data_IF_566755954830
#
_entry.id   IF_566755954830
#
_cell.length_a   1.000
_cell.length_b   1.000
_cell.length_c   1.000
_cell.angle_alpha   90.00
_cell.angle_beta   90.00
_cell.angle_gamma   90.00
#
_symmetry.space_group_name_H-M   'P 1'
#
loop_
_entity.id
_entity.type
_entity.pdbx_description
1 polymer ?
#
# COMPACT_ATOMS: atom_id res chain seq x y z
N UNK A 1 -23.89 -7.33 -13.96
CA UNK A 1 -25.29 -6.50 -14.88
C UNK A 1 -26.47 -7.08 -14.70
N UNK A 2 -27.57 -5.83 -14.13
CA UNK A 2 -28.76 -6.52 -14.03
C UNK A 2 -29.46 -6.77 -15.46
N UNK A 3 -29.69 -8.26 -15.83
CA UNK A 3 -30.40 -8.58 -17.30
C UNK A 3 -31.92 -8.63 -17.09
N UNK A 4 -32.51 -8.90 -15.93
CA UNK A 4 -34.14 -8.92 -16.07
C UNK A 4 -34.46 -8.37 -14.53
N UNK A 5 -35.52 -7.45 -14.67
CA UNK A 5 -36.31 -7.23 -13.48
C UNK A 5 -37.77 -7.85 -13.40
N UNK A 6 -37.77 -8.73 -12.62
CA UNK A 6 -39.49 -9.36 -12.54
C UNK A 6 -39.65 -9.21 -11.27
N UNK A 7 -41.18 -9.38 -10.90
CA UNK A 7 -41.99 -8.62 -9.84
C UNK A 7 -41.07 -9.42 -8.45
N UNK A 8 -40.75 -10.22 -8.29
CA UNK A 8 -40.22 -11.28 -7.12
C UNK A 8 -39.08 -11.74 -7.33
N UNK A 9 -38.15 -11.49 -8.53
CA UNK A 9 -36.40 -11.61 -8.63
C UNK A 9 -36.22 -10.89 -9.58
N UNK A 10 -34.83 -10.38 -9.35
CA UNK A 10 -33.70 -9.67 -10.19
C UNK A 10 -32.78 -10.61 -10.79
N UNK A 11 -32.52 -10.48 -11.81
CA UNK A 11 -31.93 -11.54 -12.76
C UNK A 11 -30.54 -11.17 -13.20
N UNK A 12 -29.51 -11.10 -12.44
CA UNK A 12 -27.94 -10.96 -13.03
C UNK A 12 -26.68 -11.09 -13.48
N UNK A 13 -26.25 -11.40 -14.60
CA UNK A 13 -25.11 -11.55 -15.11
C UNK A 13 -23.52 -11.43 -14.13
N UNK A 14 -23.26 -12.71 -14.06
CA UNK A 14 -22.23 -12.25 -13.31
C UNK A 14 -20.86 -12.09 -13.93
N UNK A 15 -19.44 -11.96 -13.64
CA UNK A 15 -18.31 -11.52 -13.92
C UNK A 15 -18.19 -12.80 -15.08
N UNK A 16 -18.25 -14.20 -14.43
CA UNK A 16 -18.30 -15.52 -15.13
C UNK A 16 -19.27 -15.74 -16.28
N UNK A 17 -19.64 -14.85 -16.86
CA UNK A 17 -21.12 -14.58 -17.54
C UNK A 17 -22.07 -16.11 -16.86
N UNK A 18 -21.71 -16.43 -16.14
CA UNK A 18 -22.96 -16.99 -15.29
C UNK A 18 -24.66 -16.21 -15.22
N UNK A 19 -25.13 -16.89 -14.97
CA UNK A 19 -26.70 -15.77 -14.54
C UNK A 19 -27.37 -16.18 -12.89
N UNK A 20 -27.42 -14.92 -12.07
CA UNK A 20 -27.75 -15.76 -10.68
C UNK A 20 -29.40 -14.72 -10.67
N UNK A 21 -30.13 -15.47 -10.07
CA UNK A 21 -31.46 -14.82 -10.13
C UNK A 21 -31.84 -14.74 -8.44
N UNK A 22 -32.03 -13.78 -8.20
CA UNK A 22 -31.87 -13.11 -6.70
C UNK A 22 -33.19 -12.44 -6.21
N UNK A 23 -33.90 -13.03 -5.57
CA UNK A 23 -35.15 -12.34 -4.82
C UNK A 23 -35.09 -11.16 -4.35
N UNK A 24 -36.01 -10.40 -4.80
CA UNK A 24 -36.28 -9.05 -4.83
C UNK A 24 -36.36 -8.80 -3.26
N UNK A 25 -36.95 -9.40 -2.32
CA UNK A 25 -36.30 -9.43 -0.92
C UNK A 25 -35.60 -9.26 -0.27
N UNK A 26 -34.45 -10.01 -0.93
CA UNK A 26 -32.96 -9.69 -0.62
C UNK A 26 -32.29 -8.96 -0.73
N UNK A 27 -31.97 -7.65 -2.04
CA UNK A 27 -31.95 -6.60 -2.39
C UNK A 27 -32.57 -5.23 -1.61
N UNK A 28 -33.32 -5.63 -1.00
CA UNK A 28 -34.69 -4.44 -0.31
C UNK A 28 -33.53 -4.61 1.77
N UNK A 29 -33.19 -5.85 1.79
CA UNK A 29 -32.64 -6.04 3.47
C UNK A 29 -31.55 -6.15 3.69
N UNK A 30 -30.87 -7.01 2.27
CA UNK A 30 -29.06 -7.33 2.17
C UNK A 30 -28.34 -5.97 1.56
N UNK A 31 -26.87 -5.61 2.40
CA UNK A 31 -26.41 -4.61 1.24
C UNK A 31 -25.16 -5.10 0.28
N UNK A 32 -25.32 -4.58 -0.54
CA UNK A 32 -24.40 -4.51 -1.53
C UNK A 32 -23.77 -3.57 -2.15
N UNK A 33 -22.26 -3.90 -2.72
CA UNK A 33 -21.51 -2.99 -2.99
C UNK A 33 -21.90 -2.60 -4.91
N UNK A 34 -21.87 -0.87 -4.57
CA UNK A 34 -22.10 -0.92 -6.19
C UNK A 34 -20.58 -0.14 -6.67
N UNK A 35 -20.33 -0.54 -7.25
CA UNK A 35 -19.00 -0.65 -8.14
C UNK A 35 -18.86 0.97 -9.16
N UNK A 36 -20.18 1.69 -9.27
CA UNK A 36 -20.12 2.86 -9.97
C UNK A 36 -19.20 3.96 -9.48
N UNK A 37 -18.89 4.29 -8.28
CA UNK A 37 -17.96 5.01 -7.79
C UNK A 37 -16.90 5.07 -8.30
N UNK A 38 -16.30 3.47 -8.07
CA UNK A 38 -15.01 2.95 -8.53
C UNK A 38 -14.90 3.33 -10.19
N UNK A 39 -15.91 3.50 -10.52
CA UNK A 39 -15.15 3.50 -12.30
C UNK A 39 -15.67 5.21 -12.63
N UNK A 40 -16.31 6.19 -11.86
CA UNK A 40 -16.42 7.43 -11.75
C UNK A 40 -15.09 8.11 -11.25
N UNK A 41 -14.61 7.30 -10.40
CA UNK A 41 -13.40 8.05 -9.47
C UNK A 41 -12.29 7.77 -9.99
N UNK A 42 -12.23 7.14 -11.01
CA UNK A 42 -11.46 6.79 -12.02
C UNK A 42 -9.73 5.75 -11.70
N UNK A 43 -10.71 5.33 -10.41
CA UNK A 43 -9.13 5.04 -9.39
C UNK A 43 -9.71 3.61 -9.29
N UNK A 44 -8.66 2.51 -9.09
CA UNK A 44 -8.92 0.81 -8.65
C UNK A 44 -8.30 0.33 -7.80
N UNK A 45 -9.06 0.26 -6.41
CA UNK A 45 -7.75 0.03 -5.46
C UNK A 45 -7.23 -1.34 -5.68
N UNK A 46 -5.72 -0.99 -5.24
CA UNK A 46 -4.78 -2.03 -4.67
C UNK A 46 -4.73 -1.72 -3.53
N UNK A 47 -4.72 -3.24 -2.46
CA UNK A 47 -4.43 -3.19 -1.28
C UNK A 47 -4.33 -4.32 -0.69
N UNK A 48 -2.97 -5.02 -1.04
CA UNK A 48 -1.95 -5.94 -0.51
C UNK A 48 -1.02 -5.90 0.29
N UNK A 49 -0.44 -6.66 0.69
CA UNK A 49 0.72 -6.48 2.10
C UNK A 49 1.97 -7.56 1.43
N UNK A 50 2.98 -7.46 1.68
CA UNK A 50 4.18 -8.18 1.61
C UNK A 50 4.61 -8.69 3.20
N UNK A 51 4.86 -9.41 3.63
CA UNK A 51 4.99 -10.15 4.23
C UNK A 51 6.86 -10.17 4.63
N UNK A 52 7.03 -9.96 5.37
CA UNK A 52 8.32 -9.32 5.90
C UNK A 52 9.01 -10.59 6.93
N UNK A 53 9.96 -10.71 6.69
CA UNK A 53 10.62 -11.77 8.03
C UNK A 53 11.07 -10.58 9.33
N UNK A 54 10.38 -10.37 10.12
CA UNK A 54 10.25 -9.73 11.66
C UNK A 54 11.92 -10.08 12.28
N UNK A 55 12.18 -10.78 11.97
CA UNK A 55 13.71 -10.95 12.29
C UNK A 55 14.59 -10.52 11.60
N UNK A 56 14.31 -10.37 10.27
CA UNK A 56 15.40 -9.49 8.96
C UNK A 56 15.65 -7.90 9.82
N UNK A 57 14.54 -7.25 10.68
CA UNK A 57 14.75 -6.13 11.31
C UNK A 57 15.41 -5.54 11.86
N UNK A 58 16.85 -4.51 11.19
CA UNK A 58 17.53 -3.72 12.16
C UNK A 58 17.99 -2.83 11.13
N UNK A 59 18.54 -1.99 12.47
CA UNK A 59 19.47 -1.13 12.60
C UNK A 59 20.31 -1.04 10.97
N UNK A 60 20.96 -0.16 10.15
CA UNK A 60 21.43 0.21 9.14
C UNK A 60 22.72 0.89 9.79
N UNK A 61 24.00 -0.47 8.70
CA UNK A 61 25.30 0.06 9.13
C UNK A 61 25.80 1.58 8.27
N UNK A 62 26.54 2.73 8.63
CA UNK A 62 26.58 3.77 7.88
C UNK A 62 27.17 3.20 6.25
N UNK A 63 27.97 2.34 6.12
CA UNK A 63 28.40 2.00 4.83
C UNK A 63 27.04 1.35 3.80
N UNK A 64 26.07 0.86 4.69
CA UNK A 64 24.63 0.50 3.75
C UNK A 64 24.28 1.74 3.42
N UNK A 65 23.70 2.51 4.33
CA UNK A 65 23.17 4.04 4.03
C UNK A 65 23.66 5.26 2.97
N UNK A 66 25.21 4.64 2.51
CA UNK A 66 26.08 5.28 1.76
C UNK A 66 25.48 4.37 0.35
N UNK A 67 25.32 3.02 0.51
CA UNK A 67 25.49 2.47 -0.83
C UNK A 67 23.94 2.62 -1.61
N UNK A 68 22.83 2.78 -0.41
CA UNK A 68 21.18 2.82 -0.31
C UNK A 68 21.05 4.77 -0.68
N UNK A 69 21.81 5.42 -0.70
CA UNK A 69 21.77 6.68 -1.50
C UNK A 69 21.97 6.62 -2.95
N UNK A 70 22.70 6.13 -2.97
CA UNK A 70 22.42 5.43 -5.04
C UNK A 70 21.12 5.08 -5.48
N UNK A 71 20.17 4.98 -5.01
CA UNK A 71 18.97 5.01 -5.25
C UNK A 71 18.63 6.28 -5.02
N UNK A 72 18.49 7.08 -6.65
CA UNK A 72 17.36 8.09 -6.77
C UNK A 72 16.19 8.70 -5.92
N UNK A 73 15.19 7.56 -5.31
CA UNK A 73 14.41 7.67 -4.30
C UNK A 73 14.09 7.78 -2.97
N UNK A 74 15.63 6.93 -2.67
CA UNK A 74 16.51 6.98 -1.24
C UNK A 74 17.36 8.42 -0.63
N UNK A 75 17.66 9.07 -1.70
CA UNK A 75 18.71 10.14 -1.60
C UNK A 75 17.82 10.96 -0.33
N UNK A 76 17.26 11.95 -0.77
CA UNK A 76 16.83 13.28 -0.10
C UNK A 76 15.95 12.55 1.52
N UNK A 77 15.32 11.33 0.85
CA UNK A 77 14.63 10.51 2.42
C UNK A 77 16.03 10.56 3.28
N UNK A 78 17.21 9.85 2.93
CA UNK A 78 18.64 9.24 3.81
C UNK A 78 19.15 10.67 4.51
N UNK A 79 19.30 11.45 3.65
CA UNK A 79 19.55 12.88 3.96
C UNK A 79 18.72 13.91 5.19
N UNK A 80 17.50 13.40 4.87
CA UNK A 80 16.25 14.21 5.77
C UNK A 80 16.22 13.41 7.24
N UNK A 81 15.81 12.26 6.59
CA UNK A 81 16.42 11.51 8.20
C UNK A 81 17.17 11.43 9.05
N UNK A 82 18.54 11.28 8.49
CA UNK A 82 19.41 11.37 9.02
C UNK A 82 19.62 12.92 10.06
N UNK A 83 19.65 13.95 9.38
CA UNK A 83 19.45 15.53 10.05
C UNK A 83 18.21 15.30 11.04
N UNK A 84 16.91 14.74 10.58
CA UNK A 84 15.92 15.01 12.11
C UNK A 84 16.46 13.93 12.96
N UNK A 85 17.54 12.71 13.07
CA UNK A 85 18.07 11.94 14.03
C UNK A 85 18.97 12.80 14.49
N UNK A 86 19.59 13.17 14.12
CA UNK A 86 20.73 14.03 14.66
C UNK A 86 20.56 15.13 15.59
N UNK A 87 19.48 15.85 15.38
CA UNK A 87 18.84 16.75 16.09
C UNK A 87 17.95 16.07 17.34
N UNK A 88 17.49 15.28 17.23
CA UNK A 88 16.52 14.54 17.94
C UNK A 88 17.33 13.90 19.41
N UNK A 89 18.70 13.13 18.68
CA UNK A 89 19.94 12.58 19.70
C UNK A 89 20.55 14.03 20.21
N UNK A 90 21.04 14.85 19.81
CA UNK A 90 21.64 15.98 20.02
C UNK A 90 20.51 16.78 21.45
N UNK A 91 19.09 16.78 21.46
CA UNK A 91 18.22 16.94 22.32
C UNK A 91 18.58 16.05 23.63
N UNK A 92 18.93 14.65 23.39
CA UNK A 92 19.06 13.97 24.56
C UNK A 92 20.21 14.21 25.57
N UNK A 93 21.53 15.47 25.06
CA UNK A 93 22.37 15.58 25.36
C UNK A 93 23.44 13.98 25.66
N UNK A 94 24.20 13.85 27.01
CA UNK A 94 25.01 13.04 26.57
C UNK A 94 23.81 11.40 26.70
N UNK A 95 22.73 11.21 27.11
CA UNK A 95 22.34 9.99 26.55
C UNK A 95 21.91 9.70 25.32
N UNK A 96 21.79 10.94 24.52
CA UNK A 96 22.15 10.20 22.78
C UNK A 96 23.00 10.15 22.63
N UNK A 97 24.05 10.38 23.07
CA UNK A 97 25.47 9.48 22.41
C UNK A 97 25.65 7.80 22.73
N UNK A 98 24.77 7.29 23.59
CA UNK A 98 24.48 6.33 24.09
C UNK A 98 23.83 5.35 23.01
N UNK A 99 24.36 4.56 21.95
CA UNK A 99 23.65 3.58 20.82
C UNK A 99 22.02 2.98 21.68
N UNK A 100 22.08 2.68 22.66
CA UNK A 100 21.11 2.21 22.94
C UNK A 100 19.96 3.03 23.41
N UNK A 101 20.26 4.64 23.94
CA UNK A 101 19.49 5.49 24.04
C UNK A 101 19.20 6.28 22.36
N UNK A 102 19.95 6.30 21.60
CA UNK A 102 19.89 7.05 20.63
C UNK A 102 18.69 6.41 19.34
N UNK A 103 18.40 6.79 18.09
CA UNK A 103 17.28 6.91 17.37
C UNK A 103 18.05 6.57 16.17
N UNK A 104 17.84 5.41 15.41
CA UNK A 104 18.67 5.23 14.50
C UNK A 104 18.06 4.68 12.68
N UNK A 105 18.63 4.79 12.11
CA UNK A 105 17.78 4.16 10.54
C UNK A 105 17.40 2.73 10.57
N UNK A 106 15.96 2.22 10.42
CA UNK A 106 16.38 0.91 10.23
C UNK A 106 15.75 0.42 8.50
N UNK A 107 16.54 -0.57 8.52
CA UNK A 107 16.04 -1.10 6.82
C UNK A 107 14.44 -1.70 6.69
N UNK A 108 13.83 -1.48 7.50
CA UNK A 108 12.65 -1.52 7.11
C UNK A 108 11.59 -0.25 6.79
N UNK A 109 12.16 0.56 7.96
CA UNK A 109 11.68 2.09 7.37
C UNK A 109 12.17 2.77 6.37
N UNK A 110 13.71 2.68 6.06
CA UNK A 110 13.90 2.50 4.41
C UNK A 110 13.36 2.35 3.55
N UNK A 111 13.10 0.89 3.93
CA UNK A 111 12.14 0.18 2.48
C UNK A 111 10.37 0.36 2.91
N UNK A 112 10.16 0.92 3.34
CA UNK A 112 8.77 1.67 3.61
C UNK A 112 8.91 2.89 3.06
N UNK A 113 9.43 3.55 3.00
CA UNK A 113 10.45 4.65 2.17
C UNK A 113 10.72 4.92 1.17
N UNK A 114 11.40 3.71 0.59
CA UNK A 114 11.02 3.37 -0.81
C UNK A 114 9.98 3.16 -1.43
N UNK A 115 9.30 2.31 -1.28
CA UNK A 115 7.99 1.93 -1.72
C UNK A 115 6.92 2.75 -1.85
N UNK A 116 7.20 3.72 -0.66
CA UNK A 116 5.87 4.50 -1.02
C UNK A 116 6.65 5.69 -1.97
N UNK A 117 8.11 6.38 -2.27
CA UNK A 117 8.61 6.83 -3.27
C UNK A 117 8.25 6.06 -4.40
N UNK A 118 8.76 5.12 -4.30
CA UNK A 118 8.27 4.60 -5.96
C UNK A 118 6.61 4.24 -6.27
N UNK A 119 5.82 4.24 -5.95
CA UNK A 119 4.55 4.46 -5.69
C UNK A 119 4.00 5.67 -6.31
N UNK A 120 4.52 6.95 -6.05
CA UNK A 120 4.29 8.11 -6.15
C UNK A 120 4.76 8.97 -7.49
N UNK A 121 6.19 7.96 -7.86
CA UNK A 121 6.40 8.15 -9.18
C UNK A 121 6.29 6.72 -10.00
N UNK A 122 5.41 6.35 -9.80
CA UNK A 122 4.63 5.53 -10.95
C UNK A 122 3.72 5.60 -11.73
N UNK A 123 3.80 5.76 -13.30
CA UNK A 123 3.21 6.23 -14.33
C UNK A 123 1.34 5.71 -13.69
N UNK A 124 1.64 4.60 -13.49
CA UNK A 124 -0.07 4.06 -13.04
C UNK A 124 -0.88 4.09 -12.06
N UNK A 125 -0.06 5.08 -11.28
CA UNK A 125 -0.91 5.28 -9.87
C UNK A 125 -1.31 6.54 -9.46
N UNK A 126 -3.14 6.19 -9.36
CA UNK A 126 -3.49 7.58 -9.29
C UNK A 126 -2.57 8.35 -8.17
N UNK A 127 -2.41 9.96 -8.91
CA UNK A 127 -1.80 10.72 -7.79
C UNK A 127 -2.68 11.56 -6.80
N UNK A 128 -4.26 11.82 -7.28
CA UNK A 128 -4.71 12.64 -6.50
C UNK A 128 -5.57 11.72 -5.33
N UNK A 129 -5.63 10.57 -5.24
CA UNK A 129 -5.85 9.37 -4.62
C UNK A 129 -5.46 9.04 -3.31
N UNK A 130 -5.81 8.29 -2.43
CA UNK A 130 -4.92 7.90 -0.82
C UNK A 130 -3.91 6.86 -1.75
N UNK A 131 -2.87 7.40 -1.50
CA UNK A 131 -1.47 6.46 -1.06
C UNK A 131 -0.78 6.47 -0.10
N UNK A 132 -1.51 4.97 0.62
CA UNK A 132 -0.72 5.01 1.73
C UNK A 132 0.53 3.57 2.06
N UNK A 133 1.82 3.43 2.43
CA UNK A 133 2.59 2.18 2.54
C UNK A 133 2.74 1.97 4.83
N UNK A 134 2.01 1.30 4.80
CA UNK A 134 2.13 1.10 6.73
C UNK A 134 2.73 -0.47 6.73
N UNK A 135 3.17 -0.37 8.20
CA UNK A 135 3.08 -1.67 8.70
C UNK A 135 1.78 -1.83 9.50
N UNK A 136 1.42 -3.21 9.49
CA UNK A 136 -0.02 -3.59 10.25
C UNK A 136 0.81 -4.70 11.24
N UNK A 137 -0.51 -5.12 12.03
CA UNK A 137 -0.15 -5.58 13.21
C UNK A 137 0.88 -7.41 12.92
N UNK A 138 1.95 -7.20 13.47
CA UNK A 138 3.00 -8.62 13.07
C UNK A 138 2.03 -10.10 13.55
N UNK A 139 1.98 -10.77 12.61
CA UNK A 139 1.43 -12.07 12.91
C UNK A 139 2.62 -13.74 12.29
N UNK A 140 1.70 -14.65 12.16
CA UNK A 140 2.44 -15.92 12.20
C UNK A 140 3.54 -15.70 10.89
N UNK A 141 2.46 -14.92 9.79
CA UNK A 141 3.39 -14.94 8.60
C UNK A 141 4.22 -13.84 8.21
N UNK A 142 4.92 -13.21 9.36
CA UNK A 142 5.90 -12.16 9.74
C UNK A 142 5.00 -10.82 10.02
N UNK A 143 5.66 -9.68 9.59
CA UNK A 143 5.33 -7.97 9.80
C UNK A 143 4.40 -7.64 8.29
N UNK A 144 3.33 -7.49 8.21
CA UNK A 144 2.69 -6.99 7.15
C UNK A 144 2.72 -5.63 6.71
N UNK A 145 3.46 -5.32 5.49
CA UNK A 145 4.22 -4.01 4.74
C UNK A 145 2.88 -3.74 3.79
N UNK A 146 1.79 -3.24 4.18
CA UNK A 146 0.76 -2.83 3.26
C UNK A 146 0.99 -1.76 2.42
N UNK A 147 0.53 -1.67 1.09
CA UNK A 147 0.43 -1.30 0.36
C UNK A 147 -0.83 -1.07 -0.30
N UNK A 148 -1.87 0.34 0.04
CA UNK A 148 -2.73 1.20 -0.28
C UNK A 148 -2.42 2.24 -1.17
N UNK A 149 -2.92 2.30 -2.47
CA UNK A 149 -3.31 3.03 -3.49
C UNK A 149 -4.42 3.09 -4.77
N UNK A 150 -4.14 3.25 -5.34
CA UNK A 150 -5.30 3.23 -6.94
C UNK A 150 -4.42 3.24 -7.49
N UNK A 151 -4.93 2.36 -8.79
CA UNK A 151 -4.41 2.59 -10.16
C UNK A 151 -4.84 3.81 -10.65
N UNK A 152 -4.56 4.35 -12.19
CA UNK A 152 -5.38 4.87 -12.82
C UNK A 152 -5.83 4.39 -13.71
N UNK A 153 -6.48 3.27 -13.85
CA UNK A 153 -7.23 2.58 -14.92
C UNK A 153 -8.06 1.69 -14.23
N UNK A 154 -9.01 2.08 -14.28
CA UNK A 154 -10.27 0.92 -13.68
C UNK A 154 -10.78 -0.83 -14.26
N UNK A 155 -10.16 -0.93 -15.90
CA UNK A 155 -10.39 -1.99 -15.93
C UNK A 155 -9.94 -3.13 -15.51
N UNK A 156 -10.40 -4.59 -15.64
CA UNK A 156 -10.01 -5.46 -14.41
C UNK A 156 -8.10 -5.82 -14.95
N UNK A 157 -8.11 -6.58 -16.47
CA UNK A 157 -6.71 -6.97 -16.66
C UNK A 157 -6.27 -5.93 -16.91
N UNK A 158 -5.37 -4.51 -16.99
CA UNK A 158 -4.91 -3.23 -16.86
C UNK A 158 -5.03 -3.29 -15.27
N UNK A 159 -5.45 -3.04 -14.41
CA UNK A 159 -5.10 -3.16 -13.43
C UNK A 159 -4.24 -4.73 -12.73
N UNK A 160 -4.96 -5.47 -12.96
CA UNK A 160 -3.92 -6.57 -12.56
C UNK A 160 -2.69 -6.56 -13.45
N UNK A 161 -2.31 -6.22 -14.36
CA UNK A 161 -0.94 -6.01 -15.02
C UNK A 161 -0.42 -4.71 -14.12
N UNK A 162 -0.68 -4.01 -13.73
CA UNK A 162 -0.39 -2.97 -13.09
C UNK A 162 0.09 -3.33 -11.30
N UNK A 163 -1.12 -3.92 -11.01
CA UNK A 163 -0.74 -4.62 -9.21
C UNK A 163 0.26 -5.78 -9.66
N UNK A 164 0.75 -6.60 -10.89
CA UNK A 164 1.75 -7.17 -10.74
C UNK A 164 2.90 -6.48 -11.22
N UNK A 165 3.19 -5.35 -12.13
CA UNK A 165 4.18 -4.60 -12.09
C UNK A 165 4.75 -4.12 -10.99
N UNK A 166 3.71 -3.99 -9.80
CA UNK A 166 4.05 -3.41 -8.70
C UNK A 166 4.78 -4.12 -7.51
N UNK A 167 4.13 -5.56 -7.24
CA UNK A 167 4.75 -6.14 -6.44
C UNK A 167 6.02 -7.52 -7.37
N UNK A 168 5.83 -7.10 -8.72
CA UNK A 168 8.06 -7.81 -8.78
C UNK A 168 8.83 -7.21 -8.51
#
# INVERSE_FOLDING_TARGET
>A
DVTDIALHTVTVQNWDKTVTTIPTRKLISESFKNWRGMTESGGRRIKRALHLDQASVRFLEPSERDALRRFTLLRDYLDTKERELADWNAGLGADGELPVNARRITNLGTFRAYVERYLRHHPQVHRDLTLLVRQLQPGPTGLPLEIYCFTNDTRWAVYEGIQSDIFD
#
